data_IF_257368453782
#
_entry.id   IF_257368453782
#
_cell.length_a   1.000
_cell.length_b   1.000
_cell.length_c   1.000
_cell.angle_alpha   90.00
_cell.angle_beta   90.00
_cell.angle_gamma   90.00
#
_symmetry.space_group_name_H-M   'P 1'
#
loop_
_entity.id
_entity.type
_entity.pdbx_description
1 polymer ?
#
# COMPACT_ATOMS: atom_id res chain seq x y z
N UNK A 1 -5.77 -5.83 -8.27
CA UNK A 1 -7.50 -5.40 -8.20
C UNK A 1 -8.53 -5.41 -8.09
N UNK A 2 -9.40 -6.92 -7.82
CA UNK A 2 -10.11 -7.04 -6.99
C UNK A 2 -10.37 -6.92 -5.30
N UNK A 3 -9.30 -6.94 -4.81
CA UNK A 3 -9.25 -6.89 -3.22
C UNK A 3 -8.62 -5.82 -2.70
N UNK A 4 -8.20 -4.61 -3.45
CA UNK A 4 -8.06 -3.10 -3.00
C UNK A 4 -9.24 -2.53 -3.44
N UNK A 5 -9.93 -3.11 -4.59
CA UNK A 5 -11.37 -2.50 -5.14
C UNK A 5 -11.92 -2.88 -3.65
N UNK A 6 -12.27 -4.05 -3.01
CA UNK A 6 -12.91 -4.31 -1.99
C UNK A 6 -12.82 -3.45 -0.79
N UNK A 7 -11.73 -3.87 -0.03
CA UNK A 7 -11.40 -2.76 0.69
C UNK A 7 -11.94 -0.97 0.66
N UNK A 8 -11.73 -0.83 -0.24
CA UNK A 8 -11.99 0.48 -0.52
C UNK A 8 -13.44 0.70 -0.65
N UNK A 9 -14.43 -0.31 -1.11
CA UNK A 9 -15.27 -0.29 -1.06
C UNK A 9 -16.38 -0.09 0.57
N UNK A 10 -15.55 -1.22 1.08
CA UNK A 10 -15.75 -1.13 2.57
C UNK A 10 -15.81 0.05 3.24
N UNK A 11 -14.30 0.67 2.95
CA UNK A 11 -14.29 1.91 3.43
C UNK A 11 -15.23 3.52 3.22
N UNK A 12 -15.30 3.48 2.23
CA UNK A 12 -16.03 4.24 1.44
C UNK A 12 -17.46 3.90 1.95
N UNK A 13 -17.93 2.95 2.05
CA UNK A 13 -19.62 3.21 2.93
C UNK A 13 -19.46 2.94 4.43
N UNK A 14 -18.35 3.05 5.02
CA UNK A 14 -17.48 3.55 6.24
C UNK A 14 -17.70 5.03 6.86
N UNK A 15 -17.09 5.88 5.94
CA UNK A 15 -16.45 6.87 6.13
C UNK A 15 -17.33 8.03 5.14
N UNK A 16 -18.01 7.71 4.31
CA UNK A 16 -18.73 8.31 3.51
C UNK A 16 -17.58 9.03 2.42
N UNK A 17 -16.58 8.41 2.02
CA UNK A 17 -15.77 8.97 1.16
C UNK A 17 -16.46 8.91 -0.55
N UNK A 18 -16.46 10.08 -1.07
CA UNK A 18 -17.19 9.99 -2.28
C UNK A 18 -15.72 9.77 -3.78
N UNK A 19 -14.72 9.42 -3.36
CA UNK A 19 -13.27 9.29 -4.15
C UNK A 19 -13.96 8.04 -4.80
N UNK A 20 -13.17 7.73 -5.98
CA UNK A 20 -13.89 6.67 -7.01
C UNK A 20 -12.43 5.84 -6.76
N UNK A 21 -12.13 4.78 -6.76
CA UNK A 21 -11.22 3.41 -6.36
C UNK A 21 -10.89 3.43 -7.41
N UNK A 22 -9.83 3.37 -8.23
CA UNK A 22 -8.59 3.08 -9.43
C UNK A 22 -7.96 1.72 -8.50
N UNK A 23 -8.54 0.76 -8.42
CA UNK A 23 -8.27 -0.30 -7.78
C UNK A 23 -6.62 -0.57 -7.94
N UNK A 24 -6.05 -0.25 -8.80
CA UNK A 24 -4.82 -0.51 -9.44
C UNK A 24 -3.63 -0.25 -8.60
N UNK A 25 -3.77 1.34 -8.00
CA UNK A 25 -2.88 1.48 -6.95
C UNK A 25 -3.04 0.58 -5.45
N UNK A 26 -3.42 -0.05 -4.87
CA UNK A 26 -3.55 -0.95 -3.74
C UNK A 26 -3.49 -2.05 -4.37
N UNK A 27 -2.75 -2.62 -5.95
CA UNK A 27 -2.73 -3.57 -6.17
C UNK A 27 -0.72 -3.19 -6.44
N UNK A 28 -0.48 -1.94 -6.90
CA UNK A 28 0.80 -1.96 -6.90
C UNK A 28 1.53 -1.70 -5.37
N UNK A 29 1.15 -1.19 -4.23
CA UNK A 29 1.40 -1.32 -2.88
C UNK A 29 1.47 -2.11 -2.57
N UNK A 30 0.45 -3.57 -2.69
CA UNK A 30 0.48 -5.40 -2.51
C UNK A 30 1.93 -5.83 -2.80
N UNK A 31 1.93 -5.57 -4.41
CA UNK A 31 3.78 -5.84 -5.15
C UNK A 31 4.90 -4.82 -4.12
N UNK A 32 4.20 -3.89 -4.13
CA UNK A 32 5.80 -3.37 -3.11
C UNK A 32 5.49 -3.74 -1.94
N UNK A 33 4.81 -4.05 -1.48
CA UNK A 33 5.23 -4.69 -0.04
C UNK A 33 6.15 -5.94 0.31
N UNK A 34 5.34 -7.48 -1.16
CA UNK A 34 5.51 -8.29 -0.88
C UNK A 34 7.47 -8.02 -1.28
N UNK A 35 7.81 -7.09 -2.49
CA UNK A 35 8.83 -6.88 -2.71
C UNK A 35 9.72 -6.40 -2.09
N UNK A 36 9.34 -5.61 -1.11
CA UNK A 36 10.12 -4.98 0.23
C UNK A 36 10.12 -6.17 1.18
N UNK A 37 9.24 -7.31 1.38
CA UNK A 37 9.20 -8.19 2.39
C UNK A 37 10.44 -9.55 1.79
N UNK A 38 10.41 -9.83 0.52
CA UNK A 38 11.29 -10.46 0.21
C UNK A 38 12.57 -10.27 -0.24
N UNK A 39 12.79 -8.63 -0.69
CA UNK A 39 14.13 -8.10 -0.33
C UNK A 39 14.71 -6.72 0.06
N UNK A 40 14.49 -7.12 1.58
CA UNK A 40 14.60 -5.75 2.57
C UNK A 40 15.67 -4.84 1.64
N UNK A 41 16.98 -5.35 1.36
CA UNK A 41 18.20 -4.70 1.90
C UNK A 41 18.17 -3.85 0.04
N UNK A 42 17.44 -4.65 -0.89
CA UNK A 42 17.62 -3.71 -2.07
C UNK A 42 17.28 -2.50 -1.75
N UNK A 43 18.40 -1.74 -2.58
CA UNK A 43 18.79 -0.26 -3.21
C UNK A 43 17.42 0.07 -4.06
N UNK A 44 16.24 0.90 -3.47
CA UNK A 44 15.84 1.65 -4.89
C UNK A 44 15.92 3.16 -4.80
N UNK A 45 15.94 3.49 -5.70
CA UNK A 45 15.98 4.74 -6.12
C UNK A 45 14.48 5.73 -5.92
N UNK A 46 14.35 6.49 -4.98
CA UNK A 46 13.40 7.56 -4.37
C UNK A 46 13.57 8.77 -5.61
N UNK A 47 12.77 9.15 -6.60
CA UNK A 47 12.88 10.04 -7.34
C UNK A 47 13.90 10.06 -8.19
N UNK A 48 14.47 9.00 -8.60
CA UNK A 48 15.57 8.61 -9.50
C UNK A 48 17.12 8.98 -8.64
N UNK A 49 17.23 9.38 -7.70
CA UNK A 49 18.50 10.03 -7.27
C UNK A 49 18.69 10.00 -5.51
N UNK A 50 17.97 9.06 -4.77
CA UNK A 50 18.71 8.96 -3.36
C UNK A 50 17.95 7.52 -3.33
N UNK A 51 19.50 6.63 -2.79
CA UNK A 51 19.27 5.24 -2.90
C UNK A 51 18.79 5.63 -1.38
N UNK A 52 17.95 3.71 -1.08
CA UNK A 52 17.24 3.98 0.49
C UNK A 52 16.95 2.39 0.02
N UNK A 53 16.98 1.61 1.15
CA UNK A 53 16.64 -0.13 1.15
C UNK A 53 14.96 -0.06 1.23
N UNK A 54 14.75 -1.03 0.27
CA UNK A 54 13.34 -1.51 -0.07
C UNK A 54 12.29 -1.55 0.83
N UNK A 55 13.18 -1.87 2.11
CA UNK A 55 11.91 -2.38 3.42
C UNK A 55 12.00 -1.03 3.81
N UNK A 56 12.66 0.12 4.29
CA UNK A 56 12.84 1.38 4.22
C UNK A 56 11.64 2.31 3.69
N UNK A 57 11.94 2.17 2.10
CA UNK A 57 10.95 3.11 1.12
C UNK A 57 9.27 2.83 1.08
N UNK A 58 9.12 1.13 1.53
CA UNK A 58 7.73 0.44 1.60
C UNK A 58 7.33 0.67 2.61
N UNK A 59 8.09 1.09 3.97
CA UNK A 59 7.43 1.37 5.15
C UNK A 59 7.62 2.86 5.00
N UNK A 60 7.86 3.67 4.37
CA UNK A 60 7.40 4.98 4.32
C UNK A 60 6.65 5.51 3.65
N UNK A 61 6.15 4.76 2.36
CA UNK A 61 4.70 4.64 1.73
C UNK A 61 3.53 4.48 2.61
N UNK A 62 3.40 3.04 3.68
CA UNK A 62 2.93 2.52 4.44
C UNK A 62 2.32 3.57 5.44
N UNK A 63 3.27 4.50 5.84
CA UNK A 63 2.91 5.23 6.60
C UNK A 63 2.35 6.85 6.87
N UNK A 64 2.82 6.97 4.98
CA UNK A 64 2.09 7.90 4.70
C UNK A 64 0.59 7.79 4.44
N UNK A 65 0.60 6.75 4.02
CA UNK A 65 -0.94 6.18 3.71
C UNK A 65 -1.62 6.40 5.12
N UNK A 66 -1.39 5.88 5.81
CA UNK A 66 -1.57 6.16 7.58
C UNK A 66 -2.32 7.38 7.89
N UNK A 67 -1.21 8.36 7.53
CA UNK A 67 -1.11 9.59 7.84
C UNK A 67 -2.65 10.28 6.92
N UNK A 68 -1.96 9.76 5.73
CA UNK A 68 -3.42 10.63 4.59
C UNK A 68 -4.65 9.76 5.10
N UNK A 69 -4.94 8.68 5.68
CA UNK A 69 -6.00 7.85 6.02
C UNK A 69 -6.96 8.84 7.24
N UNK A 70 -5.69 9.32 8.31
CA UNK A 70 -6.14 9.85 9.86
C UNK A 70 -6.59 11.34 8.94
N UNK A 71 -5.74 12.14 8.38
CA UNK A 71 -5.80 13.58 7.92
C UNK A 71 -7.31 13.64 7.37
N UNK A 72 -7.71 13.12 6.77
CA UNK A 72 -8.88 13.04 5.69
C UNK A 72 -9.01 14.26 4.82
N UNK A 73 -9.98 14.80 3.63
CA UNK A 73 -9.58 15.65 2.47
C UNK A 73 -8.70 15.16 1.26
N UNK A 74 -8.27 14.06 1.42
CA UNK A 74 -7.17 13.99 -0.02
C UNK A 74 -7.89 12.83 -0.78
N UNK A 75 -7.73 13.21 -2.31
CA UNK A 75 -8.08 12.67 -3.24
C UNK A 75 -7.41 11.31 -3.41
N UNK A 76 -6.52 11.11 -2.86
CA UNK A 76 -5.66 9.78 -2.70
C UNK A 76 -6.69 8.66 -1.73
N UNK A 77 -6.78 7.30 -2.49
CA UNK A 77 -7.48 6.12 -1.88
C UNK A 77 -6.73 6.01 -0.69
N UNK A 78 -5.95 6.50 0.38
CA UNK A 78 -5.29 5.70 1.28
C UNK A 78 -5.82 4.64 1.75
N UNK A 79 -7.07 3.70 2.17
CA UNK A 79 -7.60 3.31 2.35
C UNK A 79 -7.18 1.74 1.25
N UNK A 80 -7.95 1.81 0.03
CA UNK A 80 -7.05 1.35 -0.69
C UNK A 80 -5.62 0.84 -0.93
N UNK A 81 -4.92 1.53 -0.42
CA UNK A 81 -3.55 1.32 -0.50
C UNK A 81 -3.08 0.48 0.50
N UNK A 82 -3.64 0.93 2.02
CA UNK A 82 -3.59 0.08 2.86
C UNK A 82 -4.05 -1.40 2.90
N UNK A 83 -5.20 -1.21 2.30
CA UNK A 83 -5.63 -2.98 2.14
C UNK A 83 -4.77 -3.59 0.81
N UNK A 84 -4.01 -2.95 0.02
CA UNK A 84 -3.23 -3.38 -1.04
C UNK A 84 -1.57 -4.44 0.23
N UNK A 85 -1.93 -3.15 1.15
CA UNK A 85 -0.04 -3.08 1.50
C UNK A 85 -0.28 -4.57 3.02
N UNK A 86 -1.78 -4.74 3.68
CA UNK A 86 -2.51 -5.92 4.52
C UNK A 86 -2.00 -7.39 3.43
N UNK A 87 -2.66 -6.95 2.22
CA UNK A 87 -2.59 -8.31 1.72
C UNK A 87 -1.49 -8.56 1.05
N UNK A 88 -0.50 -7.67 0.80
CA UNK A 88 0.91 -7.99 0.28
C UNK A 88 1.82 -8.93 1.52
N UNK A 89 1.48 -8.11 2.58
CA UNK A 89 2.17 -8.77 4.09
C UNK A 89 1.55 -10.40 4.13
N UNK A 90 0.25 -10.40 4.00
CA UNK A 90 -0.22 -11.61 4.30
C UNK A 90 -0.22 -13.04 3.47
N UNK A 91 -0.16 -12.60 2.14
CA UNK A 91 0.64 -13.00 1.10
C UNK A 91 2.27 -13.28 1.26
N UNK A 92 2.74 -12.93 1.51
CA UNK A 92 4.39 -12.92 1.71
C UNK A 92 4.62 -13.91 3.11
N UNK A 93 4.19 -13.67 4.11
CA UNK A 93 3.83 -14.62 5.47
C UNK A 93 3.11 -16.24 4.92
N UNK A 94 2.38 -16.06 4.59
CA UNK A 94 1.49 -17.23 4.68
C UNK A 94 2.21 -18.71 3.26
N UNK A 95 2.44 -17.62 2.28
CA UNK A 95 2.60 -18.75 0.96
C UNK A 95 4.48 -18.53 0.84
N UNK A 96 5.16 -17.55 1.35
CA UNK A 96 6.69 -17.88 0.76
C UNK A 96 7.50 -17.56 1.54
N UNK A 97 7.05 -17.22 2.80
CA UNK A 97 8.28 -16.74 4.22
C UNK A 97 8.28 -18.64 4.46
N UNK A 98 7.18 -19.14 4.34
CA UNK A 98 7.28 -20.90 5.03
C UNK A 98 8.61 -21.53 4.63
#
# INVERSE_FOLDING_TARGET
GIMASAGHVIYSLITQDPTPALGASGSVMALAVLFGAMFPNRTLLLNFFIPVPAALAVAGFILLDIMGAVSGGSQVAHAAHLGGAAYGLAYWYLRIRR
#
